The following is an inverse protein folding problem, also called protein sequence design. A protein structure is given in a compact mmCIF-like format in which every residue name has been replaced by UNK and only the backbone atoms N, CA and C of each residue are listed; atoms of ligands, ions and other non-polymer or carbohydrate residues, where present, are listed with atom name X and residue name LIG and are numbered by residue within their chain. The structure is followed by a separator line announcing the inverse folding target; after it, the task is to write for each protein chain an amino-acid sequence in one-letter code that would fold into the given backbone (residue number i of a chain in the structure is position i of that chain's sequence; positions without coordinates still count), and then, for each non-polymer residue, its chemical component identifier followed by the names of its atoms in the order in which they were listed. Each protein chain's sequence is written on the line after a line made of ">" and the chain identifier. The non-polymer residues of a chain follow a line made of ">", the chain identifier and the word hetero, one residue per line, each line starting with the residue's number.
data_IF_907992358966
#
_entry.id   IF_907992358966
#
_cell.length_a   1.000
_cell.length_b   1.000
_cell.length_c   1.000
_cell.angle_alpha   90.00
_cell.angle_beta   90.00
_cell.angle_gamma   90.00
#
_symmetry.space_group_name_H-M   'P 1'
#
loop_
_entity.id
_entity.type
_entity.pdbx_description
1 polymer ?
#
# COMPACT_ATOMS: atom_id res chain seq x y z
N UNK A 1 9.47 6.41 -8.22
CA UNK A 1 9.03 5.92 -8.92
C UNK A 1 7.32 6.59 -8.35
N UNK A 2 7.01 6.15 -7.18
CA UNK A 2 5.53 6.29 -6.48
C UNK A 2 4.85 7.43 -6.97
N UNK A 3 5.63 8.61 -6.59
CA UNK A 3 5.09 10.26 -6.50
C UNK A 3 4.95 10.56 -7.69
N UNK A 4 5.91 9.93 -9.08
CA UNK A 4 5.23 10.51 -10.55
C UNK A 4 3.81 10.02 -11.00
N UNK A 5 4.25 8.38 -10.35
CA UNK A 5 2.65 7.82 -10.65
C UNK A 5 1.83 8.35 -10.31
N UNK A 6 1.07 8.98 -9.05
CA UNK A 6 0.25 9.84 -8.02
C UNK A 6 -0.39 10.68 -8.69
N UNK A 7 0.96 11.78 -8.99
CA UNK A 7 0.58 12.73 -9.73
C UNK A 7 0.03 12.89 -11.11
N UNK A 8 0.41 11.65 -12.29
CA UNK A 8 -0.48 11.05 -13.31
C UNK A 8 -1.73 10.86 -13.22
N UNK A 9 -1.68 10.36 -11.75
CA UNK A 9 -3.81 9.45 -11.75
C UNK A 9 -4.14 10.88 -11.13
N UNK A 10 -3.41 11.96 -10.44
CA UNK A 10 -4.42 13.15 -9.96
C UNK A 10 -5.12 14.00 -11.51
N UNK A 11 -4.25 13.51 -12.35
CA UNK A 11 -4.04 14.47 -13.88
C UNK A 11 -5.34 14.09 -14.62
N UNK A 12 -5.09 12.82 -14.52
CA UNK A 12 -6.43 11.71 -15.12
C UNK A 12 -7.53 11.71 -14.26
N UNK A 13 -7.84 12.11 -12.81
CA UNK A 13 -8.64 12.13 -12.27
C UNK A 13 -9.32 13.23 -13.22
N UNK A 14 -8.57 14.70 -12.26
CA UNK A 14 -9.19 16.10 -12.81
C UNK A 14 -9.38 15.75 -14.47
N UNK A 15 -8.95 15.53 -15.24
CA UNK A 15 -8.96 15.56 -16.48
C UNK A 15 -10.81 14.79 -16.73
N UNK A 16 -10.84 13.78 -16.39
CA UNK A 16 -12.19 12.70 -16.03
C UNK A 16 -12.99 13.94 -15.33
N UNK A 17 -13.04 14.16 -14.33
CA UNK A 17 -13.93 15.45 -13.26
C UNK A 17 -14.86 16.08 -14.70
N UNK A 18 -13.68 16.95 -15.21
CA UNK A 18 -13.86 18.37 -15.83
C UNK A 18 -14.74 17.77 -17.35
N UNK A 19 -14.18 16.82 -18.12
CA UNK A 19 -14.87 16.02 -19.61
C UNK A 19 -16.50 15.52 -19.13
N UNK A 20 -16.94 14.71 -17.64
CA UNK A 20 -18.35 14.41 -17.35
C UNK A 20 -18.89 15.39 -16.94
N UNK A 21 -18.27 16.53 -16.38
CA UNK A 21 -19.23 17.18 -15.94
C UNK A 21 -19.93 18.62 -17.06
N UNK A 22 -18.97 18.19 -18.33
CA UNK A 22 -19.07 18.76 -19.60
C UNK A 22 -20.20 18.25 -20.75
N UNK A 23 -19.97 17.12 -20.41
CA UNK A 23 -20.53 15.95 -21.60
C UNK A 23 -21.68 15.13 -20.98
N UNK A 24 -21.73 14.59 -19.59
CA UNK A 24 -22.63 13.70 -19.33
C UNK A 24 -24.04 14.46 -18.85
N UNK A 25 -24.97 14.77 -19.22
CA UNK A 25 -25.81 14.66 -18.94
C UNK A 25 -26.36 14.61 -16.83
N UNK A 26 -26.23 13.56 -16.46
CA UNK A 26 -25.86 13.36 -15.02
C UNK A 26 -25.44 14.35 -14.25
N UNK A 27 -23.81 14.36 -14.96
CA UNK A 27 -22.92 15.14 -13.99
C UNK A 27 -23.12 16.74 -14.05
N UNK A 28 -23.38 16.47 -15.62
CA UNK A 28 -23.45 18.36 -15.85
C UNK A 28 -24.91 18.90 -14.73
N UNK A 29 -25.83 18.10 -14.53
CA UNK A 29 -26.87 18.37 -13.77
C UNK A 29 -26.51 18.47 -12.02
N UNK A 30 -25.58 17.41 -11.75
CA UNK A 30 -24.72 16.74 -10.38
C UNK A 30 -23.34 17.47 -10.55
N UNK A 31 -22.72 18.43 -10.56
CA UNK A 31 -21.01 18.35 -10.88
C UNK A 31 -20.94 18.05 -9.47
N UNK A 32 -20.94 18.72 -8.49
CA UNK A 32 -20.35 18.08 -7.03
C UNK A 32 -20.17 16.19 -7.05
N UNK A 33 -21.46 15.45 -8.23
CA UNK A 33 -21.17 13.90 -7.16
C UNK A 33 -19.98 13.52 -8.13
N UNK A 34 -19.16 13.92 -9.48
CA UNK A 34 -18.21 13.21 -9.76
C UNK A 34 -16.85 14.01 -8.84
N UNK A 35 -16.96 14.99 -8.43
CA UNK A 35 -15.78 15.10 -7.70
C UNK A 35 -15.41 14.95 -6.30
N UNK A 36 -16.75 14.58 -5.94
CA UNK A 36 -17.07 13.43 -4.41
C UNK A 36 -16.18 11.85 -5.21
N UNK A 37 -16.46 11.40 -6.40
CA UNK A 37 -16.62 10.18 -6.36
C UNK A 37 -14.75 9.74 -6.88
N UNK A 38 -14.39 10.74 -7.47
CA UNK A 38 -12.96 11.04 -7.43
C UNK A 38 -12.16 11.24 -6.14
N UNK A 39 -12.64 12.28 -5.42
CA UNK A 39 -11.92 12.26 -4.21
C UNK A 39 -11.90 10.96 -3.34
N UNK A 40 -12.90 10.32 -3.05
CA UNK A 40 -13.00 8.96 -2.57
C UNK A 40 -12.36 7.94 -3.53
N UNK A 41 -12.04 7.63 -4.76
CA UNK A 41 -11.31 7.23 -5.09
C UNK A 41 -9.56 7.39 -5.24
N UNK A 42 -9.23 8.57 -5.19
CA UNK A 42 -7.84 8.95 -4.90
C UNK A 42 -7.52 8.83 -3.27
N UNK A 43 -8.50 8.71 -2.66
CA UNK A 43 -8.28 8.07 -1.19
C UNK A 43 -7.75 6.68 -0.80
N UNK A 44 -8.89 6.43 -1.56
CA UNK A 44 -8.36 4.26 -2.17
C UNK A 44 -7.38 3.94 -2.68
N UNK A 45 -7.31 4.92 -3.72
CA UNK A 45 -6.16 4.93 -4.49
C UNK A 45 -4.47 4.79 -3.57
N UNK A 46 -4.28 6.03 -2.70
CA UNK A 46 -3.43 5.98 -1.95
C UNK A 46 -2.96 4.37 -0.94
N UNK A 47 -3.79 4.57 -0.10
CA UNK A 47 -4.23 3.23 0.70
C UNK A 47 -3.81 1.94 -0.01
N UNK A 48 -4.70 1.37 -1.41
CA UNK A 48 -4.50 0.58 -2.09
C UNK A 48 -2.92 0.34 -2.38
N UNK A 49 -2.43 1.24 -2.76
CA UNK A 49 -0.61 1.67 -3.62
C UNK A 49 0.04 1.38 -2.54
N UNK A 50 -0.04 1.83 -1.30
CA UNK A 50 0.66 1.78 -0.20
C UNK A 50 0.41 0.82 0.57
N UNK A 51 -0.30 -0.13 0.69
CA UNK A 51 -0.46 -1.73 1.16
C UNK A 51 0.24 -2.61 0.31
N UNK A 52 -0.20 -2.51 -1.13
CA UNK A 52 0.41 -3.46 -2.13
C UNK A 52 1.81 -2.96 -2.05
N UNK A 53 2.65 -2.15 -1.58
CA UNK A 53 4.10 -2.15 -1.82
C UNK A 53 4.50 -2.56 -0.40
N UNK A 54 3.86 -2.37 0.51
CA UNK A 54 4.06 -2.76 1.91
C UNK A 54 4.48 -4.33 1.77
N UNK A 55 3.36 -5.19 1.29
CA UNK A 55 3.46 -6.45 1.26
C UNK A 55 4.41 -6.76 0.37
N UNK A 56 4.81 -6.15 -0.66
CA UNK A 56 5.90 -6.87 -1.49
C UNK A 56 7.04 -6.54 -0.82
N UNK A 57 7.42 -5.09 -0.51
CA UNK A 57 8.48 -4.92 0.69
C UNK A 57 8.86 -6.39 1.40
N UNK A 58 7.65 -6.21 2.47
CA UNK A 58 8.10 -7.80 3.43
C UNK A 58 8.29 -8.84 2.71
N UNK A 59 7.69 -9.47 1.96
CA UNK A 59 8.16 -10.50 0.96
C UNK A 59 9.24 -10.29 0.53
N UNK A 60 9.73 -9.38 -0.11
CA UNK A 60 11.40 -9.19 -0.21
C UNK A 60 12.64 -8.81 0.49
N UNK A 61 11.98 -8.57 1.61
CA UNK A 61 12.82 -8.42 3.10
C UNK A 61 13.10 -10.15 3.40
N UNK A 62 11.94 -10.82 3.55
CA UNK A 62 11.93 -12.43 3.83
C UNK A 62 12.68 -13.31 2.55
N UNK A 63 12.65 -12.38 1.06
CA UNK A 63 13.49 -12.88 0.47
C UNK A 63 14.74 -13.11 0.06
N UNK A 64 15.43 -11.51 -0.20
CA UNK A 64 16.62 -11.49 -0.16
C UNK A 64 17.64 -11.07 1.51
N UNK A 65 16.87 -10.31 2.21
CA UNK A 65 17.40 -9.69 3.63
C UNK A 65 17.14 -8.19 3.73
N UNK A 66 18.03 -7.95 4.50
CA UNK A 66 17.94 -6.19 4.59
C UNK A 66 18.07 -5.38 2.99
N UNK A 67 19.34 -5.64 2.76
CA UNK A 67 20.00 -4.84 1.47
C UNK A 67 18.51 -4.81 0.12
N UNK A 68 17.59 -6.20 0.37
CA UNK A 68 17.02 -6.13 -0.96
C UNK A 68 15.26 -5.67 -0.33
N UNK A 69 15.36 -4.40 0.97
CA UNK A 69 13.72 -3.85 1.37
C UNK A 69 13.81 -2.66 1.77
N UNK A 70 13.26 -2.06 1.53
CA UNK A 70 12.87 -0.84 2.33
C UNK A 70 11.89 -0.72 3.71
N UNK A 71 12.31 -1.20 4.50
CA UNK A 71 11.43 -1.14 5.85
C UNK A 71 11.65 -0.69 6.74
N UNK A 72 11.58 0.84 6.36
CA UNK A 72 11.54 1.49 8.33
C UNK A 72 10.11 1.46 9.07
N UNK A 73 10.66 1.64 9.93
CA UNK A 73 9.51 1.97 11.18
C UNK A 73 8.77 3.16 10.99
N UNK A 74 7.52 3.90 10.91
CA UNK A 74 6.99 4.66 11.39
C UNK A 74 8.11 5.22 12.69
N UNK A 75 8.04 4.68 13.74
CA UNK A 75 8.61 5.43 15.06
C UNK A 75 9.66 5.88 14.85
N UNK A 76 10.71 5.00 14.07
CA UNK A 76 12.12 5.49 13.58
C UNK A 76 12.02 6.59 12.97
N UNK A 77 10.99 7.21 12.18
CA UNK A 77 11.05 7.99 10.93
C UNK A 77 10.34 9.26 11.57
N UNK A 78 9.69 8.94 12.44
CA UNK A 78 8.84 10.08 13.46
C UNK A 78 10.36 10.85 14.27
N UNK A 79 10.73 9.75 14.96
CA UNK A 79 12.00 10.47 16.23
C UNK A 79 13.10 11.12 15.39
N UNK A 80 13.32 10.78 13.92
CA UNK A 80 14.27 11.30 12.87
C UNK A 80 13.75 12.94 12.74
N UNK A 81 12.12 12.86 12.56
CA UNK A 81 10.87 14.00 12.17
C UNK A 81 11.29 15.26 13.20
N UNK A 82 11.39 14.29 14.44
CA UNK A 82 11.44 15.33 15.71
C UNK A 82 12.86 15.68 15.89
N UNK A 83 13.78 15.18 15.85
CA UNK A 83 15.28 15.75 16.16
C UNK A 83 15.55 16.91 14.64
N UNK A 84 14.83 16.60 13.41
CA UNK A 84 15.27 17.52 12.44
C UNK A 84 15.00 18.61 12.80
N UNK A 85 15.76 19.80 12.90
CA UNK A 85 15.66 21.22 13.00
C UNK A 85 14.99 22.00 11.51
N UNK A 86 14.12 22.65 11.24
CA UNK A 86 13.25 23.60 9.91
C UNK A 86 14.34 23.89 9.77
N UNK A 87 14.99 24.56 9.95
CA UNK A 87 16.53 25.85 9.69
C UNK A 87 17.44 24.79 8.87
N UNK A 88 17.82 25.00 7.24
CA UNK A 88 18.56 24.61 6.34
C UNK A 88 17.96 23.29 6.34
N UNK A 89 16.82 22.63 6.61
CA UNK A 89 16.28 21.42 6.07
C UNK A 89 14.93 21.03 5.35
N UNK A 90 14.28 22.54 5.37
CA UNK A 90 12.99 22.53 5.08
C UNK A 90 12.14 21.29 4.19
N UNK A 91 13.11 20.91 3.04
CA UNK A 91 12.58 20.11 1.79
C UNK A 91 13.02 18.86 2.56
N UNK A 92 13.93 18.30 3.03
CA UNK A 92 14.15 17.13 3.63
C UNK A 92 12.87 16.78 4.59
N UNK A 93 13.13 17.65 5.89
CA UNK A 93 11.86 17.55 6.74
C UNK A 93 10.81 16.98 6.54
N UNK A 94 10.01 18.15 5.24
CA UNK A 94 8.81 17.94 4.86
C UNK A 94 8.92 16.59 3.95
N UNK A 95 9.44 15.71 3.66
CA UNK A 95 9.83 14.68 2.66
C UNK A 95 9.50 13.73 3.46
N UNK A 96 10.08 13.74 4.86
CA UNK A 96 10.17 12.79 6.40
C UNK A 96 8.98 12.67 7.05
N UNK A 97 8.23 14.18 7.07
CA UNK A 97 6.66 14.08 7.62
C UNK A 97 5.94 13.28 6.42
N UNK A 98 5.89 13.39 5.49
CA UNK A 98 5.25 12.61 4.29
C UNK A 98 5.50 11.09 4.50
N UNK A 99 6.58 11.07 4.59
CA UNK A 99 6.77 9.54 4.38
C UNK A 99 7.08 8.63 5.70
N UNK A 100 7.01 9.67 6.88
CA UNK A 100 6.38 8.94 8.17
C UNK A 100 5.19 8.49 8.17
N UNK A 101 3.94 9.43 7.89
CA UNK A 101 2.80 9.42 8.27
C UNK A 101 2.12 8.06 6.69
N UNK A 102 2.97 8.37 5.60
CA UNK A 102 2.54 7.06 5.19
C UNK A 102 3.19 5.68 5.74
N UNK A 103 4.57 5.15 6.36
CA UNK A 103 4.73 4.42 6.88
C UNK A 103 3.48 3.83 7.75
N UNK A 104 3.12 4.99 8.86
CA UNK A 104 2.44 4.61 9.89
C UNK A 104 1.09 4.14 9.34
N UNK A 105 0.79 4.45 8.45
CA UNK A 105 -0.90 4.19 7.57
C UNK A 105 -0.40 2.80 6.70
N UNK A 106 0.53 2.60 6.57
CA UNK A 106 0.85 0.96 6.44
C UNK A 106 0.73 -0.30 6.95
N UNK A 107 1.30 0.29 8.71
CA UNK A 107 1.89 -0.76 9.33
C UNK A 107 0.29 -0.45 10.50
N UNK A 108 -0.72 1.01 10.44
CA UNK A 108 -2.44 0.38 10.90
C UNK A 108 -3.01 -0.37 10.19
N UNK A 109 -2.82 -0.38 9.19
CA UNK A 109 -3.51 -1.61 8.04
C UNK A 109 -2.96 -2.87 8.03
N UNK A 110 -1.74 -3.33 8.88
CA UNK A 110 -1.55 -4.45 8.75
C UNK A 110 -0.77 -4.91 10.42
N UNK A 111 -1.67 -4.97 11.24
CA UNK A 111 -1.40 -5.11 12.41
C UNK A 111 -0.94 -6.29 13.21
N UNK A 112 -1.37 -7.46 12.99
CA UNK A 112 -0.57 -8.56 12.92
C UNK A 112 0.60 -9.03 12.04
N UNK A 113 1.00 -7.96 10.93
CA UNK A 113 2.70 -8.30 10.65
C UNK A 113 3.78 -7.60 11.53
N UNK A 114 2.94 -6.43 12.20
CA UNK A 114 3.50 -5.72 13.49
C UNK A 114 3.75 -6.41 14.31
N UNK A 115 2.72 -7.25 15.53
CA UNK A 115 3.24 -8.14 16.06
C UNK A 115 3.94 -9.68 15.52
N UNK A 116 3.90 -9.44 14.56
CA UNK A 116 5.10 -10.90 14.06
C UNK A 116 6.51 -10.10 13.90
N UNK A 117 6.89 -9.01 13.54
CA UNK A 117 8.13 -8.04 13.61
C UNK A 117 8.48 -8.10 14.56
N UNK A 118 7.81 -7.78 15.67
CA UNK A 118 8.26 -7.42 17.59
C UNK A 118 8.45 -8.48 17.64
N UNK A 119 7.90 -9.98 17.80
CA UNK A 119 8.37 -11.30 18.14
C UNK A 119 9.37 -11.94 17.04
N UNK A 120 9.58 -11.17 16.21
CA UNK A 120 10.81 -11.92 15.40
C UNK A 120 12.22 -11.11 16.27
N UNK A 121 11.84 -9.77 16.49
CA UNK A 121 12.85 -9.18 17.09
C UNK A 121 13.39 -9.71 18.52
N UNK A 122 12.41 -9.66 19.37
CA UNK A 122 12.45 -10.93 20.80
C UNK A 122 13.05 -12.51 20.26
N UNK A 123 12.84 -12.87 19.26
CA UNK A 123 13.49 -14.26 18.89
C UNK A 123 15.06 -14.51 18.43
N UNK A 124 14.83 -13.70 17.54
CA UNK A 124 16.32 -13.46 16.76
C UNK A 124 17.22 -12.38 17.02
N UNK A 125 16.80 -11.58 18.69
CA UNK A 125 17.70 -10.73 19.09
C UNK A 125 17.94 -9.05 17.55
N UNK A 126 17.72 -9.18 16.77
CA UNK A 126 17.55 -8.17 15.70
C UNK A 126 18.26 -9.40 14.52
N UNK A 127 18.55 -10.12 14.78
CA UNK A 127 19.38 -10.87 13.59
C UNK A 127 18.75 -11.20 12.70
N UNK A 128 18.52 -12.14 11.79
CA UNK A 128 18.04 -12.24 10.43
C UNK A 128 17.51 -13.77 10.84
N UNK A 129 16.17 -13.84 10.30
CA UNK A 129 15.40 -15.11 10.86
C UNK A 129 15.93 -16.19 10.22
N UNK A 130 15.51 -17.00 10.37
CA UNK A 130 15.77 -18.35 10.11
C UNK A 130 15.21 -18.34 9.02
N UNK A 131 16.62 -19.70 8.29
CA UNK A 131 15.68 -20.12 6.69
C UNK A 131 15.00 -20.77 6.91
N UNK A 132 14.22 -21.61 7.97
CA UNK A 132 12.69 -22.21 7.83
C UNK A 132 11.90 -21.23 7.65
N UNK A 133 11.87 -20.19 8.68
CA UNK A 133 10.91 -19.54 8.86
C UNK A 133 11.20 -18.03 7.43
N UNK A 134 11.86 -18.15 7.18
CA UNK A 134 11.86 -17.61 5.73
C UNK A 134 10.90 -18.27 4.43
N UNK A 135 11.44 -19.47 5.03
CA UNK A 135 10.98 -20.46 3.64
C UNK A 135 9.27 -20.49 3.52
N UNK A 136 9.14 -20.56 5.00
CA UNK A 136 7.38 -20.64 5.28
C UNK A 136 6.72 -19.10 5.16
N UNK A 137 7.24 -18.34 5.57
CA UNK A 137 6.78 -16.91 5.06
C UNK A 137 6.66 -16.73 3.58
N UNK A 138 7.63 -17.16 2.97
CA UNK A 138 7.56 -16.71 1.27
C UNK A 138 6.39 -17.63 0.89
N UNK A 139 6.15 -18.81 1.67
CA UNK A 139 5.81 -20.14 0.67
C UNK A 139 4.17 -19.59 1.16
N UNK A 140 3.70 -18.74 2.10
CA UNK A 140 2.36 -18.20 1.72
C UNK A 140 2.07 -16.77 1.81
N UNK A 141 3.35 -16.10 1.39
CA UNK A 141 3.24 -14.46 1.04
C UNK A 141 3.11 -14.81 -0.53
N UNK A 142 4.04 -15.66 -1.13
CA UNK A 142 4.47 -15.62 -2.92
C UNK A 142 2.65 -15.77 -3.61
N UNK A 143 2.07 -16.54 -3.36
CA UNK A 143 0.46 -16.69 -3.87
C UNK A 143 -0.15 -15.13 -3.85
N UNK A 144 -0.07 -14.38 -2.75
CA UNK A 144 -0.54 -13.18 -2.32
C UNK A 144 0.30 -11.81 -3.13
N UNK A 145 0.97 -12.24 -4.16
CA UNK A 145 1.95 -11.10 -4.93
C UNK A 145 1.85 -10.58 -5.72
N UNK A 146 0.37 -11.95 -6.55
CA UNK A 146 -0.34 -11.35 -7.95
C UNK A 146 -1.12 -10.20 -7.61
N UNK A 147 -1.51 -10.37 -6.25
CA UNK A 147 -2.90 -9.32 -5.85
C UNK A 147 -2.11 -7.79 -5.79
N UNK A 148 -0.73 -7.96 -5.18
CA UNK A 148 0.04 -6.35 -4.80
C UNK A 148 0.05 -5.85 -6.39
N UNK A 149 0.47 -6.80 -7.48
CA UNK A 149 0.46 -6.11 -8.82
C UNK A 149 -0.43 -6.04 -9.75
N UNK A 150 -1.93 -6.61 -8.88
CA UNK A 150 -3.22 -6.21 -9.61
C UNK A 150 -3.88 -4.68 -8.65
N UNK A 151 -3.44 -4.34 -7.57
CA UNK A 151 -3.18 -3.43 -7.07
C UNK A 151 -2.11 -1.85 -7.42
N UNK A 152 -1.49 -2.42 -8.33
CA UNK A 152 -0.32 -1.38 -9.04
C UNK A 152 -0.74 -1.31 -10.12
N UNK A 153 -0.11 0.23 -10.59
CA UNK A 153 -0.14 0.51 -12.04
C UNK A 153 -0.91 -0.07 -13.36
N UNK A 154 -0.46 -0.61 -13.75
CA UNK A 154 -0.78 -1.53 -14.98
C UNK A 154 -2.45 -1.36 -15.04
N UNK A 155 -3.05 -2.61 -14.16
CA UNK A 155 -3.98 -2.89 -14.02
C UNK A 155 -4.96 -1.68 -14.04
N UNK A 156 -4.90 -0.78 -13.09
CA UNK A 156 -5.66 0.62 -13.19
C UNK A 156 -5.67 1.06 -14.91
N UNK A 157 -4.23 1.28 -15.42
CA UNK A 157 -4.01 1.83 -16.67
C UNK A 157 -5.26 0.98 -17.45
N UNK A 158 -5.25 -0.11 -17.46
CA UNK A 158 -6.24 -0.78 -18.23
C UNK A 158 -7.60 -1.13 -18.07
N UNK A 159 -7.93 -0.60 -16.88
CA UNK A 159 -9.46 -0.23 -16.63
C UNK A 159 -9.91 0.68 -17.04
N UNK A 160 -8.64 2.15 -16.81
CA UNK A 160 -8.52 3.35 -17.28
C UNK A 160 -9.44 3.32 -19.04
N UNK A 161 -8.51 2.30 -19.42
CA UNK A 161 -8.41 2.26 -21.04
C UNK A 161 -9.53 1.85 -21.39
N UNK A 162 -9.85 0.51 -20.68
CA UNK A 162 -11.41 0.12 -21.30
C UNK A 162 -12.70 0.99 -20.78
N UNK A 163 -13.00 1.90 -19.51
CA UNK A 163 -14.04 2.61 -19.42
C UNK A 163 -13.99 4.02 -20.30
N UNK A 164 -12.84 4.19 -21.30
CA UNK A 164 -12.48 5.32 -21.95
C UNK A 164 -13.18 4.71 -23.20
N UNK A 165 -12.43 3.56 -23.82
CA UNK A 165 -13.46 2.83 -25.07
C UNK A 165 -15.08 2.59 -24.70
N UNK A 166 -15.22 2.51 -23.74
CA UNK A 166 -17.01 1.92 -23.30
C UNK A 166 -17.64 4.09 -23.46
N UNK A 167 -16.90 4.98 -23.48
CA UNK A 167 -17.16 6.72 -23.49
C UNK A 167 -17.64 6.73 -22.24
N UNK A 168 -17.49 5.85 -20.93
CA UNK A 168 -17.78 6.21 -19.65
C UNK A 168 -16.53 5.75 -18.70
N UNK A 169 -15.81 7.05 -18.67
CA UNK A 169 -14.82 7.17 -17.82
C UNK A 169 -14.69 7.30 -16.19
N UNK A 170 -16.04 7.47 -15.86
CA UNK A 170 -16.55 7.59 -14.66
C UNK A 170 -16.54 6.02 -14.14
N UNK A 171 -16.69 5.38 -15.12
CA UNK A 171 -16.97 3.70 -14.74
C UNK A 171 -15.19 3.20 -13.86
N UNK A 172 -14.29 4.02 -14.73
CA UNK A 172 -12.85 3.83 -13.39
C UNK A 172 -13.20 4.01 -12.30
N UNK A 173 -13.50 5.15 -11.63
CA UNK A 173 -13.86 4.90 -10.36
C UNK A 173 -14.42 4.21 -9.55
N UNK A 174 -15.50 4.03 -9.98
CA UNK A 174 -16.24 2.73 -9.41
C UNK A 174 -15.45 1.29 -9.75
N UNK A 175 -14.96 0.81 -10.20
CA UNK A 175 -13.72 -0.42 -10.28
C UNK A 175 -12.30 -0.11 -9.49
N UNK A 176 -12.19 1.44 -8.80
CA UNK A 176 -11.02 1.58 -8.39
C UNK A 176 -11.93 0.96 -6.72
N UNK A 177 -12.96 1.91 -6.65
CA UNK A 177 -13.90 1.70 -5.62
C UNK A 177 -14.34 0.51 -5.08
N UNK A 178 -14.81 -0.41 -6.04
CA UNK A 178 -15.23 -1.98 -5.52
C UNK A 178 -14.34 -3.00 -6.30
N UNK A 179 -13.62 -2.88 -7.16
CA UNK A 179 -12.96 -4.04 -7.40
C UNK A 179 -11.51 -3.97 -7.09
N UNK A 180 -10.49 -2.91 -6.80
CA UNK A 180 -9.48 -3.12 -6.50
C UNK A 180 -10.28 -3.01 -4.80
N UNK A 181 -11.01 -2.40 -4.05
CA UNK A 181 -11.33 -2.59 -2.71
C UNK A 181 -11.63 -3.84 -2.13
N UNK A 182 -12.35 -4.11 -2.79
CA UNK A 182 -12.27 -6.10 -2.76
C UNK A 182 -11.31 -6.88 -2.62
N UNK A 183 -10.37 -6.83 -3.89
CA UNK A 183 -8.95 -7.18 -3.95
C UNK A 183 -8.19 -6.71 -2.73
N UNK A 184 -7.72 -5.12 -2.39
CA UNK A 184 -7.27 -4.75 -1.00
C UNK A 184 -7.69 -5.60 0.18
N UNK A 185 -9.16 -5.77 0.51
CA UNK A 185 -9.44 -6.61 1.62
C UNK A 185 -8.96 -7.79 1.78
N UNK A 186 -9.09 -8.65 0.49
CA UNK A 186 -8.87 -9.65 0.45
C UNK A 186 -6.97 -10.33 0.72
N UNK A 187 -6.75 -9.06 0.09
CA UNK A 187 -5.20 -9.14 0.24
C UNK A 187 -4.66 -8.99 1.73
N UNK A 188 -5.18 -8.19 2.40
CA UNK A 188 -5.05 -7.99 4.23
C UNK A 188 -5.29 -9.01 4.67
N UNK A 189 -6.60 -9.26 4.45
CA UNK A 189 -7.50 -10.77 5.23
C UNK A 189 -6.25 -11.59 5.55
N UNK A 190 -5.71 -11.98 4.07
CA UNK A 190 -5.01 -12.87 3.95
C UNK A 190 -3.86 -13.08 4.48
N UNK A 191 -3.33 -12.17 3.96
CA UNK A 191 -1.93 -11.45 4.84
C UNK A 191 -1.61 -11.40 6.50
N UNK A 192 -2.61 -10.81 7.23
CA UNK A 192 -2.90 -10.62 8.03
C UNK A 192 -2.88 -11.95 8.83
N UNK A 193 -3.62 -13.06 8.36
CA UNK A 193 -3.91 -14.23 8.82
C UNK A 193 -2.28 -15.27 8.91
N UNK A 194 -1.80 -14.90 7.65
CA UNK A 194 -0.42 -15.90 7.71
C UNK A 194 0.15 -15.23 8.40
N UNK A 195 0.60 -13.67 9.03
CA UNK A 195 0.86 -13.41 10.18
C UNK A 195 0.78 -13.92 11.92
N UNK A 196 -0.65 -13.94 12.23
CA UNK A 196 -1.08 -14.30 12.91
C UNK A 196 -0.70 -15.94 13.05
N UNK A 197 -0.80 -16.59 12.26
CA UNK A 197 -0.24 -17.96 12.03
C UNK A 197 1.03 -18.47 12.16
N UNK A 198 2.09 -17.72 11.83
CA UNK A 198 3.77 -17.70 11.78
C UNK A 198 3.87 -17.28 13.35
N UNK A 199 3.16 -15.96 13.98
CA UNK A 199 3.37 -15.84 14.99
C UNK A 199 3.25 -16.45 16.41
N UNK A 200 2.04 -17.42 15.87
CA UNK A 200 1.82 -18.35 16.99
C UNK A 200 2.84 -19.61 16.52
N UNK A 201 3.13 -20.31 16.02
CA UNK A 201 4.21 -20.93 15.67
C UNK A 201 6.06 -20.25 16.16
N UNK A 202 6.00 -19.25 15.91
CA UNK A 202 7.14 -18.36 16.76
C UNK A 202 7.57 -18.54 17.77
N UNK A 203 6.07 -18.37 18.87
CA UNK A 203 5.96 -18.34 19.98
C UNK A 203 5.81 -19.91 20.17
N UNK A 204 5.67 -20.76 19.46
CA UNK A 204 5.79 -22.21 20.17
C UNK A 204 6.96 -22.94 19.56
N UNK A 205 8.06 -22.10 19.58
CA UNK A 205 9.51 -22.36 19.83
C UNK A 205 9.88 -23.00 18.15
N UNK A 206 8.74 -23.17 17.16
CA UNK A 206 9.48 -24.10 16.21
C UNK A 206 10.07 -23.63 14.66
N UNK A 207 10.70 -22.56 15.07
CA UNK A 207 11.48 -21.71 14.16
C UNK A 207 13.05 -21.72 15.19
N UNK A 208 13.28 -21.58 16.40
CA UNK A 208 14.00 -21.60 17.09
C UNK A 208 15.37 -22.36 16.81
N UNK A 209 15.21 -23.58 16.55
CA UNK A 209 16.41 -24.48 16.22
C UNK A 209 17.30 -24.42 15.28
#
# INVERSE_FOLDING_TARGET
>A
DGLSGDIWFFTIYLCICLRENATSPFFSSHPWAIWVLAVTAGIFHAKQAATADYYRQFHLYFLKGEEGSELDSSVVLRKKYDEMPWRGHFWSKLVLFFYSNYTANQEALSPAMQKLRAELQRVFKGGTASKAFRAEFRKGSLPLMKYTNILSFNWRSIALFVSILCKMPWLYFIFELVVLNGILVYMISRHEALCRRLTKELKAGKFQA
#
